data_IF_931592310358
#
_entry.id   IF_931592310358
#
_cell.length_a   1.000
_cell.length_b   1.000
_cell.length_c   1.000
_cell.angle_alpha   90.00
_cell.angle_beta   90.00
_cell.angle_gamma   90.00
#
_symmetry.space_group_name_H-M   'P 1'
#
loop_
_entity.id
_entity.type
_entity.pdbx_description
1 polymer ?
#
# COMPACT_ATOMS: atom_id res chain seq x y z
N UNK A 1 -20.94 5.17 -23.42
CA UNK A 1 -21.24 3.89 -22.89
C UNK A 1 -20.76 3.73 -21.59
N UNK A 2 -21.21 3.83 -20.54
CA UNK A 2 -20.38 3.54 -19.02
C UNK A 2 -20.66 1.80 -19.26
N UNK A 3 -18.79 1.25 -19.33
CA UNK A 3 -18.95 -0.31 -18.89
C UNK A 3 -19.64 -0.37 -17.52
N UNK A 4 -20.61 -1.56 -17.20
CA UNK A 4 -20.71 -2.22 -16.19
C UNK A 4 -19.69 -2.74 -16.28
N UNK A 5 -18.72 -2.33 -15.26
CA UNK A 5 -17.89 -3.81 -15.16
C UNK A 5 -19.41 -4.93 -13.92
N UNK A 6 -19.03 -6.44 -14.55
CA UNK A 6 -19.53 -7.56 -13.73
C UNK A 6 -19.05 -7.78 -12.87
N UNK A 7 -19.64 -7.75 -11.41
CA UNK A 7 -19.03 -8.00 -10.35
C UNK A 7 -18.51 -9.39 -10.59
N UNK A 8 -17.39 -9.75 -9.68
CA UNK A 8 -16.86 -10.99 -9.94
C UNK A 8 -17.37 -12.27 -9.33
N UNK A 9 -17.72 -13.17 -9.90
CA UNK A 9 -18.44 -14.58 -9.46
C UNK A 9 -18.12 -14.88 -8.34
N UNK A 10 -18.44 -15.87 -7.26
CA UNK A 10 -18.15 -16.41 -6.31
C UNK A 10 -16.64 -17.52 -6.51
N UNK A 11 -16.44 -17.71 -7.51
CA UNK A 11 -15.04 -18.34 -7.43
C UNK A 11 -14.21 -17.75 -7.94
N UNK A 12 -14.51 -16.68 -8.84
CA UNK A 12 -13.05 -15.30 -9.02
C UNK A 12 -12.77 -14.79 -7.83
N UNK A 13 -13.79 -14.57 -6.90
CA UNK A 13 -13.63 -13.83 -5.40
C UNK A 13 -12.78 -15.14 -4.86
N UNK A 14 -12.99 -16.17 -4.45
CA UNK A 14 -12.05 -17.31 -3.72
C UNK A 14 -10.88 -16.85 -4.27
N UNK A 15 -10.48 -17.30 -5.74
CA UNK A 15 -9.27 -16.96 -6.55
C UNK A 15 -8.47 -15.77 -6.26
N UNK A 16 -9.13 -14.84 -6.43
CA UNK A 16 -8.92 -13.02 -5.85
C UNK A 16 -8.07 -13.27 -4.62
N UNK A 17 -9.09 -13.88 -3.72
CA UNK A 17 -8.87 -14.08 -1.99
C UNK A 17 -7.52 -14.44 -2.00
N UNK A 18 -7.09 -15.79 -2.29
CA UNK A 18 -5.80 -16.99 -2.55
C UNK A 18 -4.89 -15.99 -3.00
N UNK A 19 -5.01 -15.13 -4.20
CA UNK A 19 -3.55 -14.43 -4.84
C UNK A 19 -3.81 -13.28 -3.56
N UNK A 20 -3.86 -12.58 -3.39
CA UNK A 20 -4.11 -11.20 -1.96
C UNK A 20 -3.50 -11.85 -0.98
N UNK A 21 -3.84 -13.09 -0.65
CA UNK A 21 -3.01 -13.64 0.33
C UNK A 21 -1.22 -14.23 0.31
N UNK A 22 -1.45 -14.56 -1.02
CA UNK A 22 0.11 -15.22 -1.41
C UNK A 22 0.33 -13.56 -1.74
N UNK A 23 0.26 -12.90 -2.12
CA UNK A 23 1.01 -11.14 -1.95
C UNK A 23 1.55 -10.58 -0.89
N UNK A 24 0.32 -10.97 0.01
CA UNK A 24 0.97 -10.35 1.61
C UNK A 24 2.38 -11.33 1.86
N UNK A 25 1.84 -12.56 1.64
CA UNK A 25 3.29 -13.14 1.89
C UNK A 25 4.59 -13.31 1.25
N UNK A 26 4.22 -12.76 0.00
CA UNK A 26 5.90 -11.83 -1.06
C UNK A 26 5.95 -10.87 -0.37
N UNK A 27 4.92 -9.60 -0.37
CA UNK A 27 5.84 -8.35 0.46
C UNK A 27 6.32 -8.48 1.73
N UNK A 28 6.09 -9.38 2.55
CA UNK A 28 6.56 -9.42 3.94
C UNK A 28 7.95 -10.29 3.48
N UNK A 29 8.56 -11.26 2.54
CA UNK A 29 9.79 -11.74 1.88
C UNK A 29 10.30 -10.89 1.33
N UNK A 30 9.71 -10.26 0.54
CA UNK A 30 11.07 -9.15 0.25
C UNK A 30 11.50 -8.10 0.74
N UNK A 31 10.75 -7.65 1.70
CA UNK A 31 10.47 -6.54 2.69
C UNK A 31 12.01 -7.45 3.78
N UNK A 32 11.74 -7.99 3.72
CA UNK A 32 12.76 -8.60 5.28
C UNK A 32 14.08 -9.13 4.04
N UNK A 33 14.08 -9.59 2.88
CA UNK A 33 14.81 -10.34 2.35
C UNK A 33 15.35 -10.39 0.94
N UNK A 34 14.53 -9.57 0.48
CA UNK A 34 14.42 -9.23 -1.01
C UNK A 34 15.47 -8.01 -1.13
N UNK A 35 16.55 -8.24 -2.17
CA UNK A 35 17.46 -7.35 -2.56
C UNK A 35 16.99 -7.27 -4.34
N UNK A 36 15.25 -7.05 -4.69
CA UNK A 36 15.20 -6.59 -5.71
C UNK A 36 14.01 -5.85 -5.27
N UNK A 37 14.26 -4.18 -5.49
CA UNK A 37 13.83 -3.29 -5.28
C UNK A 37 12.41 -3.23 -5.60
N UNK A 38 12.18 -3.50 -6.91
CA UNK A 38 10.69 -3.46 -8.09
C UNK A 38 9.74 -4.29 -7.33
N UNK A 39 10.56 -5.83 -6.91
CA UNK A 39 9.65 -6.79 -5.91
C UNK A 39 9.13 -6.52 -5.16
N UNK A 40 9.96 -5.53 -4.18
CA UNK A 40 9.76 -4.89 -2.97
C UNK A 40 8.66 -4.01 -3.34
N UNK A 41 8.96 -3.17 -3.99
CA UNK A 41 7.70 -1.90 -4.07
C UNK A 41 6.48 -2.35 -4.82
N UNK A 42 6.31 -3.09 -5.75
CA UNK A 42 5.08 -3.69 -6.26
C UNK A 42 4.67 -4.32 -5.47
N UNK A 43 5.25 -5.37 -4.30
CA UNK A 43 4.13 -6.52 -3.52
C UNK A 43 4.04 -5.24 -2.37
N UNK A 44 4.54 -4.89 -1.69
CA UNK A 44 4.41 -4.08 -0.67
C UNK A 44 3.35 -2.63 -0.86
N UNK A 45 2.97 -2.06 -2.61
CA UNK A 45 2.16 -1.45 -2.96
C UNK A 45 0.98 -1.71 -3.05
N UNK A 46 1.05 -2.98 -3.58
CA UNK A 46 -0.60 -3.76 -3.63
C UNK A 46 -1.05 -4.07 -2.19
N UNK A 47 0.12 -4.59 -1.10
CA UNK A 47 -0.72 -4.47 0.33
C UNK A 47 -1.36 -3.52 1.02
N UNK A 48 -0.38 -2.41 0.73
CA UNK A 48 -1.18 -0.94 1.39
C UNK A 48 -1.88 -0.27 0.50
N UNK A 49 -2.21 -0.34 -0.74
CA UNK A 49 -3.64 -0.38 -1.12
C UNK A 49 -4.96 -0.88 -1.48
N UNK A 50 -4.71 -2.27 -0.87
CA UNK A 50 -6.12 -2.80 -0.41
C UNK A 50 -6.42 -2.70 1.17
N UNK A 51 -5.87 -2.67 1.57
CA UNK A 51 -5.25 -2.21 3.34
C UNK A 51 -6.77 -0.93 3.30
N UNK A 52 -5.70 0.16 2.26
CA UNK A 52 -6.54 1.03 2.98
C UNK A 52 -7.64 2.00 1.81
N UNK A 53 -7.88 0.93 1.00
CA UNK A 53 -9.21 0.61 0.10
C UNK A 53 -10.69 -0.17 0.75
N UNK A 54 -10.01 -0.72 1.69
CA UNK A 54 -10.48 -1.77 2.82
C UNK A 54 -11.22 -1.11 3.88
N UNK A 55 -10.26 -0.25 4.64
CA UNK A 55 -10.47 -0.09 5.93
C UNK A 55 -11.28 1.31 5.39
N UNK A 56 -11.24 1.71 4.42
CA UNK A 56 -12.13 3.12 3.49
C UNK A 56 -13.36 2.34 3.14
N UNK A 57 -13.48 1.37 2.66
CA UNK A 57 -15.04 0.28 2.41
C UNK A 57 -15.51 0.42 3.96
N UNK A 58 -14.89 0.41 4.99
CA UNK A 58 -15.78 0.06 6.33
C UNK A 58 -15.59 1.14 7.07
N UNK A 59 -15.42 2.43 6.69
CA UNK A 59 -15.40 3.84 7.31
C UNK A 59 -14.55 3.54 8.47
N UNK A 60 -13.47 3.13 8.56
CA UNK A 60 -12.36 2.88 9.97
C UNK A 60 -11.86 4.23 9.69
N UNK A 61 -11.97 4.59 10.77
CA UNK A 61 -10.84 5.97 11.48
C UNK A 61 -9.49 5.17 11.83
N UNK A 62 -8.46 5.33 10.96
CA UNK A 62 -7.15 5.12 11.43
C UNK A 62 -6.54 6.01 12.69
N UNK A 63 -6.16 5.18 13.48
CA UNK A 63 -5.71 6.19 14.22
C UNK A 63 -4.27 6.58 13.65
N UNK A 64 -4.18 7.96 13.94
CA UNK A 64 -3.29 9.10 13.71
C UNK A 64 -1.49 8.20 13.30
N UNK A 65 -1.26 6.91 14.35
CA UNK A 65 0.27 6.20 14.42
C UNK A 65 -0.45 5.44 13.17
N UNK A 66 -0.72 4.54 12.33
CA UNK A 66 -1.02 3.59 11.59
C UNK A 66 -0.92 4.09 10.83
N UNK A 67 -1.80 5.00 10.49
CA UNK A 67 -2.02 6.46 9.29
C UNK A 67 -0.45 6.52 8.41
N UNK A 68 -0.18 7.02 9.72
CA UNK A 68 1.23 7.94 9.91
C UNK A 68 2.12 6.56 9.12
N UNK A 69 2.04 5.70 9.76
CA UNK A 69 3.22 4.73 9.59
C UNK A 69 2.93 3.61 8.22
N UNK A 70 1.38 3.74 7.45
CA UNK A 70 1.22 3.71 6.32
C UNK A 70 1.66 4.17 5.15
N UNK A 71 1.77 5.68 5.57
CA UNK A 71 2.30 6.87 4.61
C UNK A 71 3.50 7.03 4.39
N UNK A 72 4.15 6.90 5.26
CA UNK A 72 5.87 6.96 5.68
C UNK A 72 6.03 5.89 4.38
N UNK A 73 5.59 4.48 4.58
CA UNK A 73 6.12 3.55 3.73
C UNK A 73 5.85 3.84 2.30
N UNK A 74 4.52 4.54 1.99
CA UNK A 74 4.04 5.04 0.76
C UNK A 74 4.91 6.10 0.24
N UNK A 75 5.82 6.70 0.68
CA UNK A 75 6.31 8.16 0.40
C UNK A 75 7.81 7.31 0.41
N UNK A 76 8.24 6.14 0.82
CA UNK A 76 9.47 5.71 1.30
C UNK A 76 9.84 4.67 -0.31
N UNK A 77 8.09 3.86 -0.49
CA UNK A 77 8.43 3.23 -1.96
C UNK A 77 8.19 4.04 -3.26
N UNK A 78 7.85 5.48 -2.97
CA UNK A 78 7.52 6.47 -4.21
C UNK A 78 8.80 6.82 -4.43
N UNK A 79 9.82 7.37 -3.22
CA UNK A 79 11.36 7.39 -3.93
C UNK A 79 12.12 6.38 -4.02
N UNK A 80 11.81 4.82 -4.07
CA UNK A 80 12.41 3.52 -3.65
C UNK A 80 12.23 3.31 -5.40
N UNK A 81 11.33 3.31 -5.93
CA UNK A 81 10.46 3.09 -7.52
C UNK A 81 11.76 2.87 -8.14
N UNK A 82 12.59 4.13 -8.16
CA UNK A 82 13.86 4.14 -10.14
C UNK A 82 15.27 4.04 -9.22
N UNK A 83 15.31 3.57 -8.01
CA UNK A 83 16.55 3.15 -7.65
C UNK A 83 16.86 1.47 -7.56
N UNK A 84 18.32 1.31 -7.84
CA UNK A 84 18.85 0.06 -8.28
C UNK A 84 19.21 -0.84 -7.02
N UNK A 85 19.07 -0.27 -5.76
CA UNK A 85 19.53 -0.47 -4.67
C UNK A 85 18.27 -0.50 -3.57
N UNK A 86 17.90 -1.03 -2.63
CA UNK A 86 17.47 -0.98 -1.28
C UNK A 86 17.93 0.14 -0.33
N UNK A 87 17.83 1.26 -0.56
CA UNK A 87 18.52 1.89 0.73
C UNK A 87 17.97 1.26 2.24
N UNK A 88 18.41 0.97 3.03
CA UNK A 88 18.16 0.25 4.26
C UNK A 88 17.30 1.35 5.11
N UNK A 89 17.43 2.53 5.03
CA UNK A 89 16.28 3.30 6.19
C UNK A 89 14.78 3.32 4.95
N UNK A 90 15.12 3.47 4.10
CA UNK A 90 13.24 3.10 2.82
C UNK A 90 12.97 1.74 3.46
N UNK A 91 13.92 1.02 3.29
CA UNK A 91 13.24 -0.75 3.82
C UNK A 91 13.10 -0.69 5.02
N UNK A 92 13.53 -0.08 6.25
CA UNK A 92 13.13 -0.30 6.94
C UNK A 92 11.84 0.38 7.44
N UNK A 93 11.54 1.83 6.99
CA UNK A 93 10.30 2.61 6.77
C UNK A 93 8.81 1.81 6.42
N UNK A 94 9.73 1.03 5.03
CA UNK A 94 8.14 -0.35 3.85
C UNK A 94 7.87 -0.86 5.12
N UNK A 95 8.95 -2.31 6.05
CA UNK A 95 8.47 -2.72 6.81
C UNK A 95 7.34 -2.17 7.83
N UNK A 96 7.96 -1.33 8.12
CA UNK A 96 6.79 -0.51 9.54
C UNK A 96 5.16 -0.31 8.95
N UNK A 97 5.22 0.08 7.56
CA UNK A 97 3.88 0.22 7.03
C UNK A 97 3.37 -1.07 7.02
N UNK A 98 4.24 -2.26 6.28
CA UNK A 98 3.56 -3.38 5.99
C UNK A 98 3.03 -3.92 7.38
N UNK A 99 3.97 -3.89 8.52
CA UNK A 99 3.45 -4.38 9.90
C UNK A 99 2.15 -3.60 10.43
N UNK A 100 2.55 -2.07 10.15
CA UNK A 100 0.89 -1.37 10.52
C UNK A 100 -0.47 -1.73 9.76
N UNK A 101 -0.11 -2.18 8.75
CA UNK A 101 -1.14 -2.91 7.44
C UNK A 101 -1.31 -4.33 8.20
N UNK A 102 -1.24 -5.30 8.36
CA UNK A 102 -0.90 -6.25 9.15
C UNK A 102 -1.70 -5.74 10.44
N UNK A 103 -2.05 -4.76 11.53
CA UNK A 103 -2.16 -4.69 12.30
C UNK A 103 -3.81 -4.18 11.92
N UNK A 104 -3.97 -3.63 11.15
CA UNK A 104 -5.74 -3.23 10.46
C UNK A 104 -6.16 -4.43 9.54
N UNK A 105 -5.51 -5.22 9.18
CA UNK A 105 -6.06 -6.20 8.56
C UNK A 105 -6.83 -7.27 9.83
N UNK A 106 -6.73 -7.19 10.82
CA UNK A 106 -7.20 -8.08 11.73
C UNK A 106 -8.52 -7.35 12.24
N UNK A 107 -8.60 -5.91 12.01
CA UNK A 107 -9.75 -5.01 12.44
C UNK A 107 -10.73 -4.35 10.81
N UNK A 108 -10.45 -4.93 9.58
CA UNK A 108 -11.28 -4.83 8.61
C UNK A 108 -11.86 -6.08 8.48
N UNK A 109 -12.98 -5.86 7.91
CA UNK A 109 -14.33 -6.87 7.64
C UNK A 109 -13.62 -7.41 6.21
N UNK A 110 -13.79 -9.29 6.04
CA UNK A 110 -13.15 -9.97 4.96
C UNK A 110 -14.28 -9.24 3.80
N UNK A 111 -14.98 -9.00 3.88
CA UNK A 111 -16.04 -8.64 2.88
C UNK A 111 -15.44 -7.40 1.97
N UNK A 112 -14.79 -6.30 3.09
CA UNK A 112 -14.23 -4.76 2.25
C UNK A 112 -12.70 -5.41 1.73
N UNK A 113 -12.36 -6.40 2.64
CA UNK A 113 -11.06 -6.98 1.78
C UNK A 113 -11.23 -7.69 0.41
N UNK A 114 -11.67 -8.21 0.26
CA UNK A 114 -12.50 -9.14 -0.85
C UNK A 114 -12.80 -7.92 -2.03
N UNK A 115 -13.43 -7.16 -1.75
CA UNK A 115 -13.90 -6.19 -2.66
C UNK A 115 -12.88 -5.28 -2.95
N UNK A 116 -11.81 -4.48 -2.35
CA UNK A 116 -10.86 -3.59 -2.41
C UNK A 116 -9.56 -4.81 -3.12
N UNK A 117 -9.77 -6.31 -2.84
CA UNK A 117 -9.03 -6.90 -3.70
C UNK A 117 -9.20 -6.72 -5.24
N UNK A 118 -10.26 -7.00 -5.23
CA UNK A 118 -10.95 -6.67 -6.39
C UNK A 118 -11.01 -5.57 -7.70
N UNK A 119 -11.03 -4.65 -6.92
CA UNK A 119 -10.73 -3.38 -7.61
C UNK A 119 -9.17 -3.11 -7.81
N UNK A 120 -8.14 -3.66 -6.83
CA UNK A 120 -6.87 -3.33 -7.15
C UNK A 120 -7.08 -4.60 -8.26
N UNK A 121 -7.57 -5.78 -8.90
CA UNK A 121 -7.30 -6.31 -9.61
C UNK A 121 -7.73 -6.06 -10.73
N UNK A 122 -8.50 -4.90 -11.35
CA UNK A 122 -9.49 -4.09 -12.02
C UNK A 122 -8.69 -3.05 -12.32
N UNK A 123 -8.16 -2.55 -11.62
CA UNK A 123 -7.10 -1.36 -11.62
C UNK A 123 -6.14 -1.23 -12.60
N UNK A 124 -5.32 -2.70 -11.74
CA UNK A 124 -4.16 -3.17 -12.73
C UNK A 124 -4.21 -4.19 -13.96
N UNK A 125 -5.40 -4.20 -14.32
CA UNK A 125 -5.59 -4.65 -16.13
C UNK A 125 -5.93 -3.69 -16.34
N UNK A 126 -6.02 -1.78 -16.51
CA UNK A 126 -6.00 -1.07 -17.10
C UNK A 126 -4.44 -0.21 -16.73
N UNK A 127 -4.18 -0.33 -15.83
CA UNK A 127 -3.24 0.73 -15.30
C UNK A 127 -2.38 0.28 -13.96
N UNK A 128 -0.92 0.96 -13.85
CA UNK A 128 -0.27 0.73 -12.43
C UNK A 128 -0.93 1.57 -11.50
N UNK A 129 -0.35 1.09 -10.34
CA UNK A 129 -1.06 1.93 -9.15
C UNK A 129 0.31 2.96 -8.96
N UNK A 130 -0.37 4.40 -9.00
CA UNK A 130 0.26 5.74 -8.59
C UNK A 130 0.34 5.97 -7.13
N UNK A 131 0.88 7.03 -6.89
CA UNK A 131 1.14 7.58 -5.76
C UNK A 131 -0.55 8.33 -5.65
N UNK A 132 -0.54 9.01 -6.09
CA UNK A 132 -2.34 9.38 -6.56
C UNK A 132 -3.37 8.70 -6.21
N UNK A 133 -3.06 7.57 -6.35
CA UNK A 133 -4.00 6.34 -5.94
C UNK A 133 -4.04 6.24 -4.51
N UNK A 134 -3.33 6.46 -3.82
CA UNK A 134 -3.22 6.19 -2.46
C UNK A 134 -3.43 7.84 -1.87
N UNK A 135 -3.22 8.71 -2.38
CA UNK A 135 -3.59 10.11 -1.90
C UNK A 135 -5.14 10.28 -2.16
N UNK A 136 -5.55 9.55 -3.34
CA UNK A 136 -7.48 9.91 -2.96
C UNK A 136 -7.53 9.20 -1.56
N UNK A 137 -7.43 8.27 -1.35
CA UNK A 137 -7.78 7.12 -0.33
C UNK A 137 -7.20 7.86 1.18
N UNK A 138 -6.43 8.22 0.98
CA UNK A 138 -6.01 9.03 2.59
C UNK A 138 -6.56 10.68 2.77
N UNK A 139 -7.06 10.85 1.72
CA UNK A 139 -8.10 11.83 1.35
C UNK A 139 -9.21 11.77 1.53
N UNK A 140 -9.82 10.78 1.70
CA UNK A 140 -11.53 10.54 1.40
C UNK A 140 -11.93 9.61 3.66
N UNK A 141 -10.61 9.50 3.97
CA UNK A 141 -10.70 9.60 5.28
C UNK A 141 -10.27 10.86 6.37
N UNK A 142 -9.34 11.52 6.30
CA UNK A 142 -9.15 12.51 6.52
C UNK A 142 -9.50 14.21 6.51
N UNK A 143 -10.22 14.31 8.06
CA UNK A 143 -10.87 16.04 7.73
C UNK A 143 -9.40 16.64 7.50
N UNK A 144 -10.01 17.60 6.25
CA UNK A 144 -8.91 17.98 5.45
C UNK A 144 -8.02 18.88 6.28
N UNK A 145 -7.73 19.16 7.02
CA UNK A 145 -7.11 20.68 8.45
C UNK A 145 -5.44 19.52 8.55
N UNK A 146 -5.26 18.57 8.28
CA UNK A 146 -3.69 18.09 8.32
C UNK A 146 -2.76 17.69 7.30
N UNK A 147 -3.01 17.64 6.16
CA UNK A 147 -2.35 17.57 5.09
C UNK A 147 -1.64 18.42 4.20
N UNK A 148 -2.14 19.99 4.56
CA UNK A 148 -1.62 20.84 3.71
C UNK A 148 -0.26 21.54 3.91
N UNK A 149 0.35 21.50 4.96
CA UNK A 149 1.46 21.92 5.91
C UNK A 149 2.25 20.96 6.49
N UNK A 150 2.03 19.68 6.91
CA UNK A 150 3.60 18.58 6.77
C UNK A 150 4.38 18.14 5.57
N UNK A 151 3.31 17.78 4.47
CA UNK A 151 3.92 17.11 3.46
C UNK A 151 5.43 17.58 2.94
N UNK A 152 5.24 18.74 2.88
CA UNK A 152 6.57 19.84 2.08
C UNK A 152 7.77 19.41 2.42
N UNK A 153 7.80 19.10 4.30
CA UNK A 153 8.92 19.14 5.10
C UNK A 153 9.54 17.71 5.82
N UNK A 154 8.74 17.23 4.80
CA UNK A 154 9.77 15.61 5.60
C UNK A 154 10.92 15.44 4.80
N UNK A 155 12.40 15.54 5.68
CA UNK A 155 13.78 15.52 5.36
C UNK A 155 14.21 13.96 4.47
N UNK A 156 14.25 14.36 3.24
CA UNK A 156 14.95 13.46 2.52
C UNK A 156 15.93 12.61 3.06
N UNK A 157 15.54 11.28 3.27
CA UNK A 157 17.11 10.88 4.54
C UNK A 157 17.56 10.60 3.50
N UNK A 158 18.99 11.30 3.68
CA UNK A 158 20.09 10.73 2.88
C UNK A 158 20.62 9.49 2.82
N UNK A 159 20.33 8.41 1.78
CA UNK A 159 20.90 7.41 1.33
C UNK A 159 21.81 7.25 0.90
N UNK A 160 23.35 8.47 1.19
CA UNK A 160 24.62 8.68 0.90
C UNK A 160 25.60 7.85 1.73
N UNK A 161 25.46 6.14 0.69
CA UNK A 161 26.16 5.14 1.43
C UNK A 161 27.90 6.08 0.69
N UNK A 162 28.82 6.38 1.62
CA UNK A 162 29.94 6.49 1.70
C UNK A 162 30.59 5.07 1.01
N UNK A 163 30.58 4.86 -0.09
CA UNK A 163 31.63 4.30 -0.97
C UNK A 163 33.25 4.99 -0.90
N UNK A 164 33.75 4.23 0.80
CA UNK A 164 35.30 4.60 0.79
C UNK A 164 36.03 3.10 0.97
#
# INVERSE_FOLDING_TARGET
MKKRTSRPGLIERALIEREWHQTVVNAQIHALYGDNPQGLVDAAGRVLFVVLEAANLDNHDFDSDELQSVHEAIISMYDQVDEAAVCPSRRARIIGGLEAAERLLALIQRSSLIQAACELKEKLREKHIHLDDFEALIGHGTTQALLHDSWASLPLSECAGNLQ
#
